data_IF_960613704847
#
_entry.id   IF_960613704847
#
_cell.length_a   1.000
_cell.length_b   1.000
_cell.length_c   1.000
_cell.angle_alpha   90.00
_cell.angle_beta   90.00
_cell.angle_gamma   90.00
#
_symmetry.space_group_name_H-M   'P 1'
#
loop_
_entity.id
_entity.type
_entity.pdbx_description
1 polymer ?
#
# COMPACT_ATOMS: atom_id res chain seq x y z
N UNK A 1 8.83 -8.67 36.70
CA UNK A 1 9.04 -9.15 35.53
C UNK A 1 8.52 -8.03 34.33
N UNK A 2 9.18 -7.07 33.71
CA UNK A 2 9.06 -5.93 32.98
C UNK A 2 9.36 -6.17 31.40
N UNK A 3 8.78 -7.39 30.86
CA UNK A 3 9.31 -7.73 29.62
C UNK A 3 7.65 -7.73 28.90
N UNK A 4 6.69 -7.41 29.18
CA UNK A 4 5.84 -7.30 28.28
C UNK A 4 4.84 -5.48 28.31
N UNK A 5 5.32 -4.38 28.36
CA UNK A 5 4.68 -3.86 27.96
C UNK A 5 5.50 -2.32 27.26
N UNK A 6 5.79 -2.85 25.94
CA UNK A 6 6.60 -1.87 25.22
C UNK A 6 6.61 -2.67 23.84
N UNK A 7 5.20 -2.91 23.42
CA UNK A 7 4.98 -3.35 21.86
C UNK A 7 3.85 -2.19 21.58
N UNK A 8 4.08 -0.96 21.54
CA UNK A 8 3.67 0.42 21.06
C UNK A 8 4.33 0.29 19.52
N UNK A 9 3.71 -0.29 19.16
CA UNK A 9 4.09 -0.45 17.56
C UNK A 9 4.07 0.77 16.85
N UNK A 10 4.91 1.57 16.61
CA UNK A 10 5.06 3.00 16.01
C UNK A 10 4.33 3.41 15.39
N UNK A 11 2.90 4.10 15.12
CA UNK A 11 1.89 4.32 13.96
C UNK A 11 3.21 5.43 13.07
N UNK A 12 3.00 4.02 12.17
CA UNK A 12 3.88 4.56 10.71
C UNK A 12 3.56 5.30 10.42
N UNK A 13 4.01 6.76 10.93
CA UNK A 13 4.10 8.14 9.86
C UNK A 13 4.92 8.01 8.26
N UNK A 14 3.88 7.59 7.72
CA UNK A 14 4.40 7.45 6.07
C UNK A 14 4.33 8.64 5.76
N UNK A 15 5.63 8.97 5.65
CA UNK A 15 6.16 10.24 5.02
C UNK A 15 6.03 10.47 3.46
N UNK A 16 5.50 11.83 3.09
CA UNK A 16 5.26 11.55 1.44
C UNK A 16 6.46 12.02 0.88
N UNK A 17 7.14 10.84 -0.07
CA UNK A 17 8.03 11.13 -1.01
C UNK A 17 7.43 11.91 -2.04
N UNK A 18 8.57 13.37 -2.03
CA UNK A 18 8.96 13.73 -3.01
C UNK A 18 8.50 13.16 -4.25
N UNK A 19 9.03 12.21 -4.85
CA UNK A 19 9.77 11.48 -6.23
C UNK A 19 8.77 10.15 -5.72
N UNK A 20 7.41 10.37 -5.49
CA UNK A 20 6.44 9.36 -5.75
C UNK A 20 5.62 8.43 -6.91
N UNK A 21 6.18 7.11 -7.93
CA UNK A 21 6.31 6.84 -8.85
C UNK A 21 4.51 5.94 -8.42
N UNK A 22 3.43 6.03 -8.58
CA UNK A 22 1.81 5.16 -8.71
C UNK A 22 1.97 4.09 -9.04
N UNK A 23 2.40 3.95 -10.25
CA UNK A 23 2.44 2.67 -11.00
C UNK A 23 2.92 1.21 -10.79
N UNK A 24 4.09 1.16 -9.85
CA UNK A 24 4.77 0.47 -9.49
C UNK A 24 3.71 -0.72 -8.31
N UNK A 25 2.63 0.64 -7.71
CA UNK A 25 1.90 0.32 -6.52
C UNK A 25 1.24 -0.17 -6.95
N UNK A 26 0.32 -0.09 -8.65
CA UNK A 26 -1.06 0.09 -8.86
C UNK A 26 -0.55 -1.47 -9.87
N UNK A 27 0.40 -1.94 -10.11
CA UNK A 27 0.67 -3.09 -10.94
C UNK A 27 0.84 -4.05 -9.87
N UNK A 28 1.26 -3.65 -8.37
CA UNK A 28 1.35 -4.92 -7.59
C UNK A 28 -0.15 -5.08 -6.86
N UNK A 29 -1.00 -4.24 -6.89
CA UNK A 29 -2.38 -4.33 -6.49
C UNK A 29 -2.87 -5.07 -7.41
N UNK A 30 -2.80 -4.72 -8.90
CA UNK A 30 -3.61 -5.59 -9.69
C UNK A 30 -3.30 -7.03 -9.65
N UNK A 31 -1.59 -7.25 -10.11
CA UNK A 31 -1.20 -8.55 -9.85
C UNK A 31 -2.21 -9.36 -8.49
N UNK A 32 -2.11 -8.58 -7.75
CA UNK A 32 -2.48 -9.04 -6.37
C UNK A 32 -4.11 -9.96 -5.88
N UNK A 33 -4.39 -8.68 -7.07
CA UNK A 33 -6.01 -9.15 -7.38
C UNK A 33 -6.57 -9.81 -8.42
N UNK A 34 -5.63 -10.59 -9.53
CA UNK A 34 -5.86 -10.77 -10.62
C UNK A 34 -6.03 -12.70 -10.14
N UNK A 35 -7.19 -12.89 -10.80
CA UNK A 35 -6.88 -14.54 -10.76
C UNK A 35 -8.23 -14.62 -10.16
N UNK A 36 -7.68 -15.88 -9.49
CA UNK A 36 -8.99 -16.80 -8.75
C UNK A 36 -7.66 -16.94 -7.10
N UNK A 37 -8.86 -16.41 -6.03
CA UNK A 37 -7.64 -16.06 -4.76
C UNK A 37 -7.50 -14.42 -4.96
N UNK A 38 -6.67 -13.92 -3.63
CA UNK A 38 -5.91 -12.69 -3.57
C UNK A 38 -5.04 -12.37 -2.79
N UNK A 39 -4.03 -11.90 -3.12
CA UNK A 39 -2.54 -12.14 -2.05
C UNK A 39 -3.07 -10.67 -1.15
N UNK A 40 -3.81 -10.83 -0.34
CA UNK A 40 -3.89 -10.15 0.58
C UNK A 40 -2.65 -9.37 1.48
N UNK A 41 -1.65 -10.14 1.55
CA UNK A 41 -0.44 -9.89 2.15
C UNK A 41 0.17 -8.57 1.58
N UNK A 42 0.28 -8.85 -0.23
CA UNK A 42 0.55 -7.52 -0.75
C UNK A 42 -0.26 -6.40 -1.41
N UNK A 43 -1.43 -6.45 -0.96
CA UNK A 43 -2.26 -5.44 -0.68
C UNK A 43 -2.12 -4.67 0.21
N UNK A 44 -2.14 -5.68 1.42
CA UNK A 44 -1.89 -4.55 2.81
C UNK A 44 -0.60 -3.92 3.08
N UNK A 45 0.88 -4.76 2.43
CA UNK A 45 1.73 -4.06 1.92
C UNK A 45 2.69 -2.41 1.68
N UNK A 46 1.33 -2.75 0.28
CA UNK A 46 1.41 -1.58 -0.11
C UNK A 46 0.52 -0.37 0.30
N UNK A 47 -0.56 -1.02 1.08
CA UNK A 47 -1.59 0.07 1.38
C UNK A 47 -0.84 0.88 2.58
N UNK A 48 -0.79 0.06 3.98
CA UNK A 48 -0.18 0.12 4.53
C UNK A 48 1.10 1.17 4.87
N UNK A 49 1.78 1.13 3.77
CA UNK A 49 3.35 1.66 3.69
C UNK A 49 3.35 3.12 3.20
N UNK A 50 1.78 3.58 2.58
CA UNK A 50 1.88 4.36 1.24
C UNK A 50 0.35 5.66 2.22
N UNK A 51 0.89 7.12 2.29
CA UNK A 51 0.33 8.20 2.58
C UNK A 51 -0.97 8.33 2.21
N UNK A 52 -2.41 8.70 2.64
CA UNK A 52 -3.65 8.88 2.15
C UNK A 52 -3.28 9.77 0.49
N UNK A 53 -2.35 10.50 0.48
CA UNK A 53 -2.21 11.24 -0.62
C UNK A 53 -1.70 10.40 -1.53
N UNK A 54 -0.62 9.90 -1.47
CA UNK A 54 0.21 8.75 -2.33
C UNK A 54 -0.79 7.56 -2.81
N UNK A 55 -1.92 6.98 -1.81
CA UNK A 55 -3.13 5.93 -2.23
C UNK A 55 -3.90 6.52 -3.36
N UNK A 56 -4.16 8.19 -3.23
CA UNK A 56 -5.10 8.29 -4.15
C UNK A 56 -4.35 8.69 -5.45
N UNK A 57 -3.21 9.11 -5.30
CA UNK A 57 -1.91 8.67 -6.70
C UNK A 57 -2.72 6.91 -7.44
N UNK A 58 -2.17 5.97 -6.62
CA UNK A 58 -1.72 4.92 -6.82
C UNK A 58 -3.37 4.94 -7.76
N UNK A 59 -4.72 5.25 -7.08
CA UNK A 59 -5.98 4.76 -7.09
C UNK A 59 -6.23 5.24 -8.41
N UNK A 60 -5.88 6.67 -9.06
CA UNK A 60 -5.54 7.18 -10.43
C UNK A 60 -4.71 6.20 -11.27
N UNK A 61 -3.46 6.03 -10.96
CA UNK A 61 -2.59 4.92 -11.95
C UNK A 61 -3.62 3.91 -12.49
N UNK A 62 -3.80 3.39 -11.22
CA UNK A 62 -4.66 2.10 -11.27
C UNK A 62 -6.02 1.97 -12.57
N UNK A 63 -6.69 3.32 -12.35
CA UNK A 63 -7.78 3.48 -13.33
C UNK A 63 -7.72 3.45 -14.47
N UNK A 64 -6.44 4.23 -14.80
CA UNK A 64 -5.66 4.99 -16.11
C UNK A 64 -4.87 3.13 -16.76
N UNK A 65 -3.98 2.39 -16.08
CA UNK A 65 -3.58 1.12 -16.64
C UNK A 65 -4.63 0.40 -16.73
N UNK A 66 -5.41 0.18 -16.00
CA UNK A 66 -6.28 -1.41 -16.38
C UNK A 66 -7.95 -1.23 -15.97
N UNK A 67 -8.16 0.28 -16.21
CA UNK A 67 -9.88 0.69 -16.58
C UNK A 67 -10.76 0.37 -16.00
N UNK A 68 -10.43 0.07 -14.36
CA UNK A 68 -10.91 -0.53 -13.65
C UNK A 68 -11.52 0.60 -12.20
#
# INVERSE_FOLDING_TARGET
>A
AWLLLQTEQKGVSVKSSPHFNPDPDAETLYKAMKGIGTNEQAIIDVLTQRSNAQRQQIAKSFMVQFGK
#
